data_IF_869428273627
#
_entry.id   IF_869428273627
#
_cell.length_a   1.000
_cell.length_b   1.000
_cell.length_c   1.000
_cell.angle_alpha   90.00
_cell.angle_beta   90.00
_cell.angle_gamma   90.00
#
_symmetry.space_group_name_H-M   'P 1'
#
loop_
_entity.id
_entity.type
_entity.pdbx_description
1 polymer ?
#
# COMPACT_ATOMS: atom_id res chain seq x y z
N UNK A 1 0.28 -12.96 -15.41
CA UNK A 1 -0.11 -12.02 -14.46
C UNK A 1 -0.08 -13.18 -12.91
N UNK A 2 0.42 -12.42 -11.79
CA UNK A 2 0.62 -13.31 -10.60
C UNK A 2 -0.63 -13.13 -9.78
N UNK A 3 -1.08 -13.60 -8.89
CA UNK A 3 -2.34 -12.88 -8.32
C UNK A 3 -2.07 -11.61 -7.64
N UNK A 4 -3.27 -10.91 -8.07
CA UNK A 4 -3.57 -9.87 -6.64
C UNK A 4 -3.25 -9.94 -5.72
N UNK A 5 -2.91 -9.44 -4.61
CA UNK A 5 -2.89 -9.59 -3.12
C UNK A 5 -3.04 -7.81 -2.33
N UNK A 6 -4.44 -7.93 -1.48
CA UNK A 6 -4.50 -7.01 -0.69
C UNK A 6 -3.17 -6.59 0.63
N UNK A 7 -2.63 -5.17 0.23
CA UNK A 7 -1.79 -4.87 0.77
C UNK A 7 -2.28 -3.67 1.75
N UNK A 8 -3.52 -3.02 1.81
CA UNK A 8 -3.71 -1.96 2.19
C UNK A 8 -5.11 -1.87 2.09
N UNK A 9 -5.97 -1.11 3.42
CA UNK A 9 -7.31 -0.63 2.85
C UNK A 9 -7.23 0.59 2.95
N UNK A 10 -8.14 1.91 2.45
CA UNK A 10 -7.86 2.92 2.11
C UNK A 10 -9.61 3.75 2.50
N UNK A 11 -9.55 4.56 3.60
CA UNK A 11 -10.45 5.16 4.36
C UNK A 11 -11.00 6.00 2.99
N UNK A 12 -10.57 6.44 2.06
CA UNK A 12 -11.16 6.89 1.23
C UNK A 12 -10.25 7.08 -0.29
N UNK A 13 -10.54 7.90 -1.28
CA UNK A 13 -9.85 7.92 -2.89
C UNK A 13 -8.45 8.41 -2.47
N UNK A 14 -8.47 10.04 -1.48
CA UNK A 14 -7.21 10.36 -1.64
C UNK A 14 -6.11 9.65 -0.83
N UNK A 15 -6.65 8.62 -0.01
CA UNK A 15 -5.40 7.82 0.95
C UNK A 15 -5.28 6.94 0.09
N UNK A 16 -5.52 5.91 -0.60
CA UNK A 16 -5.94 5.31 -1.91
C UNK A 16 -4.50 5.51 -2.82
N UNK A 17 -4.52 7.16 -3.18
CA UNK A 17 -4.05 7.84 -4.65
C UNK A 17 -2.53 8.12 -4.00
N UNK A 18 -2.46 8.41 -2.58
CA UNK A 18 -1.45 8.76 -1.39
C UNK A 18 -0.41 6.88 -1.47
N UNK A 19 -1.54 5.88 -1.30
CA UNK A 19 -0.84 4.64 -0.95
C UNK A 19 0.07 3.54 -2.19
N UNK A 20 -0.92 4.36 -3.48
CA UNK A 20 -0.78 3.82 -5.12
C UNK A 20 0.56 4.67 -5.30
N UNK A 21 0.87 6.15 -4.38
CA UNK A 21 2.21 6.95 -5.17
C UNK A 21 3.14 6.47 -4.58
N UNK A 22 3.33 5.85 -2.98
CA UNK A 22 4.51 5.05 -2.62
C UNK A 22 4.94 4.10 -2.90
N UNK A 23 3.60 3.11 -3.24
CA UNK A 23 4.24 1.85 -4.31
C UNK A 23 4.49 2.09 -5.71
N UNK A 24 4.09 3.01 -6.45
CA UNK A 24 4.75 3.57 -7.87
C UNK A 24 6.38 3.91 -7.63
N UNK A 25 6.72 5.30 -6.33
CA UNK A 25 7.68 5.43 -6.12
C UNK A 25 8.63 4.62 -5.71
N UNK A 26 8.12 2.70 -5.21
CA UNK A 26 8.91 2.45 -4.82
C UNK A 26 9.38 1.03 -6.25
N UNK A 27 8.64 1.51 -7.71
CA UNK A 27 8.59 0.66 -8.55
C UNK A 27 7.78 -0.55 -8.92
N UNK A 28 6.57 -0.46 -7.37
CA UNK A 28 5.67 -1.66 -7.48
C UNK A 28 4.45 -1.48 -8.47
N UNK A 29 3.57 -2.00 -9.26
CA UNK A 29 3.03 -2.33 -9.18
C UNK A 29 1.69 -2.20 -8.55
N UNK A 30 0.89 -1.28 -8.76
CA UNK A 30 -0.56 -1.46 -7.78
C UNK A 30 -2.10 -0.99 -8.52
N UNK A 31 -2.88 -1.84 -7.75
CA UNK A 31 -4.37 -1.61 -8.57
C UNK A 31 -4.96 -1.02 -7.46
N UNK A 32 -6.36 -0.29 -7.60
CA UNK A 32 -7.27 0.17 -6.33
C UNK A 32 -8.11 -1.09 -6.63
N UNK A 33 -9.32 -1.31 -5.94
CA UNK A 33 -9.88 -1.94 -6.16
C UNK A 33 -11.42 -1.72 -4.96
N UNK A 34 -12.59 -1.02 -5.97
CA UNK A 34 -13.63 -0.72 -4.99
C UNK A 34 -15.30 -1.28 -5.22
N UNK A 35 -15.70 -2.18 -4.16
CA UNK A 35 -16.46 -2.46 -4.67
C UNK A 35 -17.44 -0.84 -4.15
N UNK A 36 -18.84 -1.37 -5.01
CA UNK A 36 -19.65 -0.17 -4.56
C UNK A 36 -20.39 0.16 -3.23
N UNK A 37 -19.92 -0.88 -2.19
CA UNK A 37 -20.28 -0.59 -0.66
C UNK A 37 -18.87 -1.16 -0.14
N UNK A 38 -18.08 -1.37 -0.55
CA UNK A 38 -16.62 -1.71 -0.01
C UNK A 38 -15.40 -0.93 0.10
N UNK A 39 -14.55 -0.65 1.17
CA UNK A 39 -13.72 0.21 1.13
C UNK A 39 -12.64 0.01 0.20
N UNK A 40 -11.94 1.39 0.03
CA UNK A 40 -10.94 1.22 -1.41
C UNK A 40 -9.51 0.26 -1.16
N UNK A 41 -9.76 -0.53 -1.88
CA UNK A 41 -8.79 -1.53 -1.72
C UNK A 41 -7.55 -1.57 -2.45
N UNK A 42 -6.54 -1.71 -1.91
CA UNK A 42 -5.00 -1.32 -2.60
C UNK A 42 -4.21 -2.57 -2.99
N UNK A 43 -4.41 -3.32 -3.89
CA UNK A 43 -4.14 -4.34 -4.86
C UNK A 43 -2.29 -4.65 -5.02
N UNK A 44 -1.43 -5.64 -4.62
CA UNK A 44 -0.25 -5.53 -5.84
C UNK A 44 0.19 -7.62 -6.09
N UNK A 45 1.16 -7.58 -7.11
CA UNK A 45 1.37 -8.73 -7.13
C UNK A 45 2.01 -9.34 -5.77
N UNK A 46 1.49 -10.68 -5.57
CA UNK A 46 1.74 -11.62 -4.56
C UNK A 46 3.19 -11.52 -4.52
N UNK A 47 4.18 -11.67 -5.80
CA UNK A 47 5.51 -11.67 -5.59
C UNK A 47 6.08 -10.73 -4.73
N UNK A 48 5.37 -9.22 -4.69
CA UNK A 48 5.67 -7.83 -4.79
C UNK A 48 5.14 -7.80 -3.41
N UNK A 49 4.36 -8.07 -2.66
CA UNK A 49 3.46 -7.78 -1.41
C UNK A 49 4.94 -7.29 0.10
N UNK A 50 5.69 -8.44 0.31
CA UNK A 50 6.87 -7.60 1.39
C UNK A 50 6.97 -6.48 1.13
N UNK A 51 8.08 -6.40 -0.47
CA UNK A 51 8.24 -4.81 -0.91
C UNK A 51 7.46 -3.74 -0.75
N UNK A 52 6.19 -4.03 -1.19
CA UNK A 52 4.95 -3.26 -0.91
C UNK A 52 4.81 -3.12 0.65
N UNK A 53 4.69 -3.65 1.49
CA UNK A 53 4.38 -3.58 2.66
C UNK A 53 5.82 -2.59 3.16
N UNK A 54 6.81 -3.33 3.13
CA UNK A 54 8.24 -2.19 3.52
C UNK A 54 8.11 -0.70 2.95
N UNK A 55 7.96 -0.70 1.82
CA UNK A 55 8.03 0.64 1.10
C UNK A 55 6.59 1.40 1.68
N UNK A 56 5.76 1.05 2.21
CA UNK A 56 4.47 1.85 3.05
C UNK A 56 5.14 1.90 4.24
N UNK A 57 5.33 1.43 5.18
CA UNK A 57 6.07 1.19 6.66
C UNK A 57 6.87 2.48 6.27
N UNK A 58 8.28 2.33 5.44
CA UNK A 58 9.28 3.41 5.30
C UNK A 58 8.92 4.91 5.01
N UNK A 59 7.18 4.77 4.17
CA UNK A 59 7.12 5.98 3.98
C UNK A 59 5.87 6.77 4.39
N UNK A 60 5.33 5.69 5.41
CA UNK A 60 4.13 6.53 6.72
C UNK A 60 4.73 6.06 7.76
N UNK A 61 5.90 5.64 8.11
CA UNK A 61 6.26 5.63 9.20
C UNK A 61 7.64 6.13 9.53
N UNK A 62 8.12 7.50 9.03
CA UNK A 62 9.57 7.43 9.54
C UNK A 62 9.59 7.97 10.41
N UNK A 63 9.36 8.15 11.97
CA UNK A 63 9.57 8.25 12.64
C UNK A 63 9.27 7.51 14.04
N UNK A 64 9.00 5.82 14.19
CA UNK A 64 8.86 5.12 15.38
C UNK A 64 10.54 4.46 15.47
N UNK A 65 11.28 4.99 15.01
CA UNK A 65 12.66 4.99 15.27
C UNK A 65 13.02 5.89 16.64
N UNK A 66 11.95 6.40 17.45
CA UNK A 66 12.58 6.88 18.73
C UNK A 66 12.69 5.31 19.47
N UNK A 67 13.35 4.74 19.60
CA UNK A 67 14.06 3.47 20.94
C UNK A 67 13.92 4.07 22.13
N UNK A 68 12.79 3.89 23.01
CA UNK A 68 12.69 3.78 24.38
C UNK A 68 14.22 3.41 24.58
N UNK A 69 14.60 4.00 25.39
CA UNK A 69 16.00 4.05 26.14
C UNK A 69 15.73 4.22 27.58
#
# INVERSE_FOLDING_TARGET
MGRMVQVAVAGDVSEAEELQEILRAAGIESELSSALDDPLTVLVPESSLEDAQDAIEAMTEPDDLIADA
#
